data_IF_462433730551
#
_entry.id   IF_462433730551
#
_cell.length_a   1.000
_cell.length_b   1.000
_cell.length_c   1.000
_cell.angle_alpha   90.00
_cell.angle_beta   90.00
_cell.angle_gamma   90.00
#
_symmetry.space_group_name_H-M   'P 1'
#
loop_
_entity.id
_entity.type
_entity.pdbx_description
1 polymer ?
#
# COMPACT_ATOMS: atom_id res chain seq x y z
N UNK A 1 8.47 -27.83 6.73
CA UNK A 1 7.78 -26.71 7.50
C UNK A 1 6.62 -25.94 7.18
N UNK A 2 5.37 -26.46 7.71
CA UNK A 2 3.92 -25.43 7.33
C UNK A 2 4.36 -24.06 7.87
N UNK A 3 3.91 -22.61 7.23
CA UNK A 3 3.60 -21.68 7.55
C UNK A 3 2.08 -21.56 8.02
N UNK A 4 1.64 -21.15 9.14
CA UNK A 4 0.53 -20.79 9.55
C UNK A 4 0.70 -19.13 9.66
N UNK A 5 -0.36 -18.74 9.44
CA UNK A 5 -0.31 -17.28 9.98
C UNK A 5 -2.25 -16.99 10.08
N UNK A 6 -2.54 -16.14 10.87
CA UNK A 6 -3.98 -15.51 11.44
C UNK A 6 -4.76 -14.88 9.96
N UNK A 7 -3.87 -13.98 9.18
CA UNK A 7 -4.36 -13.76 8.34
C UNK A 7 -3.20 -13.80 6.61
N UNK A 8 -3.68 -13.71 5.89
CA UNK A 8 -3.06 -13.96 4.79
C UNK A 8 -4.01 -12.92 3.88
N UNK A 9 -3.19 -11.74 3.56
CA UNK A 9 -3.75 -10.82 2.62
C UNK A 9 -2.63 -10.57 1.15
N UNK A 10 -3.16 -10.58 0.13
CA UNK A 10 -2.87 -10.69 -1.25
C UNK A 10 -2.79 -9.10 -1.68
N UNK A 11 -2.03 -8.45 -2.18
CA UNK A 11 -1.80 -6.96 -2.82
C UNK A 11 -1.46 -6.29 -1.44
N UNK A 12 -0.64 -5.30 -2.11
CA UNK A 12 0.29 -4.66 -1.25
C UNK A 12 -0.28 -3.26 -1.54
N UNK A 13 -1.41 -2.99 -2.04
CA UNK A 13 -1.99 -1.39 -2.22
C UNK A 13 -2.81 -0.97 -1.29
N UNK A 14 -3.30 0.24 -1.36
CA UNK A 14 -3.96 1.13 -0.21
C UNK A 14 -4.82 0.23 0.66
N UNK A 15 -6.14 -1.17 -0.23
CA UNK A 15 -6.73 -1.56 0.39
C UNK A 15 -5.91 -2.58 1.49
N UNK A 16 -4.88 -3.42 0.67
CA UNK A 16 -4.24 -4.49 1.51
C UNK A 16 -3.81 -3.74 2.62
N UNK A 17 -3.13 -2.46 2.61
CA UNK A 17 -2.35 -2.18 3.53
C UNK A 17 -3.66 -1.51 4.92
N UNK A 18 -4.58 -1.23 4.62
CA UNK A 18 -5.58 -0.67 5.42
C UNK A 18 -5.93 -2.28 6.40
N UNK A 19 -6.15 -3.29 5.48
CA UNK A 19 -6.49 -4.56 6.41
C UNK A 19 -5.29 -4.82 6.94
N UNK A 20 -3.90 -4.69 6.83
CA UNK A 20 -3.06 -5.27 7.40
C UNK A 20 -2.88 -4.00 9.00
N UNK A 21 -3.07 -2.56 8.44
CA UNK A 21 -3.26 -2.12 9.97
C UNK A 21 -4.79 -2.37 11.03
N UNK A 22 -6.12 -2.37 10.15
CA UNK A 22 -6.73 -2.61 11.09
C UNK A 22 -7.14 -3.98 11.49
N UNK A 23 -6.67 -4.85 11.05
CA UNK A 23 -6.29 -5.98 11.71
C UNK A 23 -4.91 -6.01 12.75
N UNK A 24 -4.29 -5.70 12.73
CA UNK A 24 -3.34 -5.14 13.60
C UNK A 24 -3.85 -4.52 14.83
N UNK A 25 -4.43 -3.97 15.14
CA UNK A 25 -5.79 -2.84 15.57
C UNK A 25 -6.35 -4.17 16.29
N UNK A 26 -7.09 -4.99 15.76
CA UNK A 26 -8.63 -5.45 16.17
C UNK A 26 -8.18 -7.09 16.11
N UNK A 27 -6.36 -7.29 17.22
CA UNK A 27 -6.02 -8.32 17.82
C UNK A 27 -4.93 -9.30 16.94
N UNK A 28 -5.21 -9.51 15.75
CA UNK A 28 -4.50 -10.21 14.87
C UNK A 28 -3.04 -9.81 14.48
N UNK A 29 -2.48 -11.25 15.31
CA UNK A 29 -0.77 -11.21 15.50
C UNK A 29 0.40 -11.48 14.17
N UNK A 30 -0.31 -12.66 13.50
CA UNK A 30 0.14 -12.93 12.61
C UNK A 30 -0.35 -12.73 11.39
N UNK A 31 0.34 -11.52 11.30
CA UNK A 31 -0.17 -11.05 9.12
C UNK A 31 0.95 -11.67 8.18
N UNK A 32 0.75 -12.26 6.92
CA UNK A 32 1.59 -12.51 6.23
C UNK A 32 0.86 -11.29 4.97
N UNK A 33 1.66 -10.18 4.83
CA UNK A 33 1.11 -9.13 3.28
C UNK A 33 1.84 -10.27 1.99
N UNK A 34 1.19 -9.71 1.24
CA UNK A 34 2.06 -10.77 -0.05
C UNK A 34 1.83 -9.67 -1.50
N UNK A 35 2.88 -8.52 -2.17
CA UNK A 35 2.64 -8.34 -2.99
C UNK A 35 3.63 -8.61 -3.88
N UNK A 36 3.29 -8.84 -5.21
CA UNK A 36 3.68 -9.25 -6.66
C UNK A 36 4.94 -7.96 -7.04
N UNK A 37 4.74 -6.80 -7.18
CA UNK A 37 5.50 -5.79 -7.33
C UNK A 37 6.69 -6.06 -5.89
N UNK A 38 7.87 -4.96 -6.64
CA UNK A 38 9.02 -4.62 -5.76
C UNK A 38 8.70 -3.70 -4.56
N UNK A 39 7.39 -3.18 -4.35
CA UNK A 39 7.00 -2.00 -3.69
C UNK A 39 5.53 -2.10 -3.20
N UNK A 40 4.91 -1.37 -2.18
CA UNK A 40 4.02 -1.58 -1.65
C UNK A 40 3.35 0.07 -2.48
N UNK A 41 2.00 0.48 -2.20
CA UNK A 41 1.50 1.18 -2.52
C UNK A 41 0.56 1.44 -4.14
N UNK A 42 0.86 0.14 -4.63
CA UNK A 42 -0.73 -0.53 -5.77
C UNK A 42 -0.02 0.54 -6.97
N UNK A 43 -1.14 1.08 -7.23
CA UNK A 43 -1.36 1.71 -8.79
C UNK A 43 -0.79 3.08 -8.88
N UNK A 44 -0.09 3.82 -8.09
CA UNK A 44 0.19 5.30 -8.26
C UNK A 44 1.11 4.97 -9.80
N UNK A 45 2.29 4.58 -9.74
CA UNK A 45 3.03 4.46 -11.23
C UNK A 45 2.62 4.24 -12.15
N UNK A 46 1.18 4.06 -12.63
CA UNK A 46 0.98 3.59 -13.66
C UNK A 46 -0.35 4.93 -14.11
N UNK A 47 -0.67 6.03 -12.18
CA UNK A 47 -1.43 7.16 -13.07
C UNK A 47 -0.47 8.14 -13.16
N UNK A 48 -0.40 8.48 -14.81
CA UNK A 48 0.62 9.19 -15.51
C UNK A 48 -0.41 10.31 -15.37
N UNK A 49 -0.97 10.87 -14.72
CA UNK A 49 -1.50 12.29 -14.81
C UNK A 49 -1.08 12.90 -13.71
N UNK A 50 -1.59 14.33 -13.26
CA UNK A 50 -1.54 15.46 -12.73
C UNK A 50 -2.64 15.38 -11.79
N UNK A 51 -2.92 15.66 -10.65
CA UNK A 51 -3.89 16.26 -9.49
C UNK A 51 -3.28 15.30 -8.62
N UNK A 52 -2.50 14.92 -7.85
CA UNK A 52 -2.13 13.93 -6.73
C UNK A 52 -1.12 15.35 -6.01
N UNK A 53 -0.40 15.45 -4.65
CA UNK A 53 -0.12 16.22 -4.09
C UNK A 53 -0.69 17.14 -3.35
N UNK A 54 -1.60 18.33 -4.25
CA UNK A 54 -2.27 19.12 -4.12
C UNK A 54 -2.44 19.25 -2.72
N UNK A 55 -3.19 18.61 -2.05
CA UNK A 55 -3.96 18.57 -0.46
C UNK A 55 -2.86 18.42 0.65
N UNK A 56 -1.56 17.36 0.08
CA UNK A 56 -0.87 17.13 1.52
C UNK A 56 0.34 17.80 1.27
N UNK A 57 0.78 17.79 -0.07
CA UNK A 57 2.34 18.50 -0.12
C UNK A 57 2.11 20.17 -1.11
N UNK A 58 0.97 20.49 -1.88
CA UNK A 58 0.76 21.53 -2.17
C UNK A 58 0.99 22.02 -3.17
N UNK A 59 1.80 20.74 -4.28
CA UNK A 59 2.33 20.79 -5.00
C UNK A 59 1.40 19.58 -6.23
N UNK A 60 1.71 20.21 -7.74
CA UNK A 60 0.77 19.31 -8.11
C UNK A 60 2.29 17.99 -9.09
N UNK A 61 1.73 17.20 -8.87
CA UNK A 61 2.30 16.01 -9.27
C UNK A 61 1.93 15.17 -10.29
N UNK A 62 2.23 14.08 -10.99
CA UNK A 62 1.80 12.93 -11.29
C UNK A 62 2.03 12.12 -10.33
N UNK A 63 1.21 10.56 -10.53
CA UNK A 63 0.97 9.30 -9.63
C UNK A 63 2.82 8.70 -9.13
N UNK A 64 3.55 8.44 -10.59
CA UNK A 64 5.18 8.47 -10.28
C UNK A 64 5.49 9.68 -9.21
N UNK A 65 5.80 10.76 -9.66
CA UNK A 65 6.23 11.54 -9.00
C UNK A 65 5.63 11.40 -7.46
N UNK A 66 4.44 11.24 -7.20
CA UNK A 66 3.87 11.49 -6.25
C UNK A 66 4.63 9.91 -5.13
N UNK A 67 4.75 8.67 -6.23
CA UNK A 67 5.27 7.84 -5.53
C UNK A 67 6.83 7.68 -4.70
N UNK A 68 7.39 8.89 -5.84
CA UNK A 68 8.98 8.97 -5.63
C UNK A 68 9.27 9.72 -3.65
N UNK A 69 8.65 10.17 -3.30
CA UNK A 69 8.76 11.59 -2.42
C UNK A 69 9.10 10.55 -1.02
N UNK A 70 9.09 9.58 -1.34
CA UNK A 70 9.79 8.73 0.55
C UNK A 70 10.03 7.59 0.10
#
# INVERSE_FOLDING_TARGET
>A
MKLEYDLVIIGGGPAGLAVALEARRNTVKDILLLERDKYLGGILPQCIHNGFGLQYFKEELTGPEYAEIY
#
